data_IF_408451982364
#
_entry.id   IF_408451982364
#
_cell.length_a   1.000
_cell.length_b   1.000
_cell.length_c   1.000
_cell.angle_alpha   90.00
_cell.angle_beta   90.00
_cell.angle_gamma   90.00
#
_symmetry.space_group_name_H-M   'P 1'
#
loop_
_entity.id
_entity.type
_entity.pdbx_description
1 polymer ?
#
# COMPACT_ATOMS: atom_id res chain seq x y z
N UNK A 1 2.78 -14.46 -33.51
CA UNK A 1 2.76 -12.46 -33.82
C UNK A 1 2.92 -12.72 -31.84
N UNK A 2 4.09 -12.09 -31.41
CA UNK A 2 3.84 -11.81 -29.98
C UNK A 2 3.33 -10.48 -30.01
N UNK A 3 2.36 -10.08 -29.15
CA UNK A 3 2.06 -8.63 -28.59
C UNK A 3 3.06 -8.36 -28.06
N UNK A 4 3.97 -7.24 -28.67
CA UNK A 4 4.71 -6.54 -27.74
C UNK A 4 3.87 -5.83 -26.62
N UNK A 5 4.13 -6.08 -25.14
CA UNK A 5 2.96 -5.35 -24.03
C UNK A 5 4.17 -3.68 -24.65
N UNK A 6 3.17 -2.64 -24.53
CA UNK A 6 3.13 -1.20 -24.93
C UNK A 6 4.12 -0.69 -23.79
N UNK A 7 5.26 -0.54 -23.39
CA UNK A 7 6.01 -0.24 -22.26
C UNK A 7 5.41 1.64 -21.77
N UNK A 8 5.47 1.55 -20.48
CA UNK A 8 5.22 2.54 -19.98
C UNK A 8 5.90 3.14 -18.95
N UNK A 9 5.87 4.50 -18.96
CA UNK A 9 7.02 5.54 -18.45
C UNK A 9 6.70 5.95 -17.05
N UNK A 10 5.28 5.58 -16.29
CA UNK A 10 5.12 5.89 -14.93
C UNK A 10 4.07 5.19 -14.44
N UNK A 11 3.78 4.89 -13.44
CA UNK A 11 2.66 4.00 -12.90
C UNK A 11 2.25 4.28 -11.56
N UNK A 12 0.66 5.00 -11.24
CA UNK A 12 0.24 5.15 -10.04
C UNK A 12 -1.21 4.24 -10.28
N UNK A 13 -1.15 3.70 -8.74
CA UNK A 13 -1.95 2.97 -8.12
C UNK A 13 -2.67 3.05 -6.76
N UNK A 14 -4.33 3.43 -6.92
CA UNK A 14 -4.95 3.65 -5.31
C UNK A 14 -4.82 2.53 -4.88
N UNK A 15 -4.62 1.73 -4.40
CA UNK A 15 -4.30 1.07 -3.36
C UNK A 15 -5.62 0.62 -2.79
N UNK A 16 -6.45 -0.71 -2.92
CA UNK A 16 -7.79 -0.80 -2.28
C UNK A 16 -8.89 -0.08 -2.32
N UNK A 17 -8.79 0.94 -3.52
CA UNK A 17 -9.30 2.35 -3.76
C UNK A 17 -9.42 2.08 -5.44
N UNK A 18 -10.75 2.88 -5.34
CA UNK A 18 -11.00 3.06 -6.92
C UNK A 18 -10.20 3.79 -7.85
N UNK A 19 -10.22 4.09 -8.90
CA UNK A 19 -9.54 4.78 -9.84
C UNK A 19 -9.86 5.99 -9.71
N UNK A 20 -8.95 7.13 -9.56
CA UNK A 20 -8.86 8.33 -9.05
C UNK A 20 -8.08 9.65 -9.68
N UNK A 21 -8.30 10.58 -10.04
CA UNK A 21 -7.33 11.78 -11.00
C UNK A 21 -6.81 13.28 -9.77
N UNK A 22 -5.64 12.53 -9.21
CA UNK A 22 -4.80 13.64 -8.44
C UNK A 22 -4.20 14.70 -9.03
N UNK A 23 -4.40 15.63 -8.89
CA UNK A 23 -3.53 16.56 -9.45
C UNK A 23 -3.22 16.01 -11.32
N UNK A 24 -3.90 15.96 -12.12
CA UNK A 24 -3.77 15.52 -13.39
C UNK A 24 -3.18 14.01 -13.34
N UNK A 25 -2.95 13.50 -12.45
CA UNK A 25 -2.22 12.31 -12.22
C UNK A 25 -3.40 11.34 -11.92
N UNK A 26 -3.16 10.43 -13.12
CA UNK A 26 -4.14 8.80 -12.92
C UNK A 26 -4.12 7.95 -12.37
N UNK A 27 -4.55 7.53 -10.72
CA UNK A 27 -3.81 6.68 -9.59
C UNK A 27 -5.56 5.30 -10.67
N UNK A 28 -4.58 4.42 -10.97
CA UNK A 28 -5.57 3.32 -11.28
C UNK A 28 -5.62 2.45 -10.09
N UNK A 29 -7.10 1.40 -10.31
CA UNK A 29 -8.34 1.31 -9.26
C UNK A 29 -7.38 0.13 -8.93
N UNK A 30 -7.44 -0.55 -7.48
CA UNK A 30 -7.03 -1.92 -6.74
C UNK A 30 -8.67 -2.42 -6.27
N UNK A 31 -9.23 -2.66 -6.49
CA UNK A 31 -10.86 -2.82 -6.03
C UNK A 31 -11.13 -4.09 -5.43
N UNK A 32 -9.64 -5.42 -5.38
CA UNK A 32 -10.35 -6.84 -5.59
C UNK A 32 -9.99 -7.24 -4.28
N UNK A 33 -10.93 -7.50 -3.59
CA UNK A 33 -11.65 -7.84 -2.30
C UNK A 33 -11.36 -9.16 -1.95
N UNK A 34 -10.23 -10.23 -2.40
CA UNK A 34 -9.61 -11.20 -2.46
C UNK A 34 -8.23 -10.85 -1.74
N UNK A 35 -7.84 -11.93 -0.92
CA UNK A 35 -6.13 -11.75 -0.78
C UNK A 35 -5.91 -12.75 0.24
N UNK A 36 -6.29 -13.86 0.77
CA UNK A 36 -5.61 -14.48 1.62
C UNK A 36 -4.61 -15.40 1.16
N UNK A 37 -4.41 -16.04 -0.45
CA UNK A 37 -3.73 -16.53 -1.17
C UNK A 37 -3.74 -16.08 -2.47
N UNK A 38 -3.38 -15.04 -3.01
CA UNK A 38 -3.88 -14.16 -4.35
C UNK A 38 -2.64 -13.80 -5.47
N UNK A 39 -2.78 -14.22 -6.69
CA UNK A 39 -2.46 -13.79 -7.48
C UNK A 39 -3.18 -12.73 -8.70
N UNK A 40 -3.34 -11.36 -8.52
CA UNK A 40 -4.21 -10.81 -9.35
C UNK A 40 -3.52 -10.18 -10.02
N UNK A 41 -3.57 -9.73 -11.50
CA UNK A 41 -2.99 -8.75 -12.56
C UNK A 41 -3.62 -7.89 -12.97
N UNK A 42 -3.31 -6.81 -13.23
CA UNK A 42 -4.37 -5.74 -13.85
C UNK A 42 -3.29 -5.41 -15.35
N UNK A 43 -2.80 -5.86 -15.78
CA UNK A 43 -2.11 -5.74 -17.02
C UNK A 43 -0.79 -4.58 -16.51
N UNK A 44 -0.69 -3.77 -15.94
CA UNK A 44 0.47 -2.80 -16.22
C UNK A 44 0.84 -2.84 -14.39
N UNK A 45 0.09 -3.44 -13.95
CA UNK A 45 0.46 -3.96 -12.64
C UNK A 45 -0.08 -4.88 -12.16
N UNK A 46 0.10 -5.81 -10.85
CA UNK A 46 0.18 -7.02 -10.35
C UNK A 46 0.45 -6.78 -8.25
N UNK A 47 -0.38 -7.67 -8.00
CA UNK A 47 -0.21 -8.00 -6.58
C UNK A 47 -0.39 -9.36 -6.21
N UNK A 48 0.45 -9.86 -5.46
CA UNK A 48 0.49 -11.09 -4.58
C UNK A 48 0.14 -10.52 -3.12
N UNK A 49 -0.61 -11.97 -2.73
CA UNK A 49 -0.55 -11.52 -0.72
C UNK A 49 -0.76 -12.80 -0.49
N UNK A 50 -0.39 -12.98 0.65
CA UNK A 50 -0.34 -14.52 1.55
C UNK A 50 -0.99 -13.73 2.93
N UNK A 51 -1.55 -14.83 3.66
CA UNK A 51 -1.65 -15.23 4.92
C UNK A 51 -3.47 -14.68 5.08
N UNK A 52 -4.11 -15.22 5.76
CA UNK A 52 -5.58 -15.52 6.29
C UNK A 52 -5.68 -14.80 7.47
N UNK A 53 -6.37 -13.80 8.09
CA UNK A 53 -6.61 -13.60 9.10
C UNK A 53 -7.64 -14.55 9.61
N UNK A 54 -7.22 -14.74 11.26
CA UNK A 54 -7.90 -16.16 11.89
C UNK A 54 -8.55 -15.21 13.19
N UNK A 55 -9.67 -15.90 13.31
CA UNK A 55 -10.62 -16.13 14.36
C UNK A 55 -11.66 -14.40 14.37
N UNK A 56 -11.07 -13.56 12.88
CA UNK A 56 -12.19 -11.86 13.29
C UNK A 56 -13.60 -11.96 13.02
N UNK A 57 -13.82 -13.20 13.02
CA UNK A 57 -15.78 -13.14 12.97
C UNK A 57 -16.14 -12.72 11.83
N UNK A 58 -15.59 -12.26 11.02
CA UNK A 58 -15.90 -11.42 9.66
C UNK A 58 -15.86 -12.62 8.52
N UNK A 59 -17.17 -12.18 8.18
CA UNK A 59 -17.84 -13.23 6.49
C UNK A 59 -16.41 -12.57 5.68
N UNK A 60 -16.43 -13.37 4.67
CA UNK A 60 -14.89 -13.56 4.24
C UNK A 60 -14.65 -12.30 3.35
N UNK A 61 -13.61 -11.55 3.88
CA UNK A 61 -12.32 -10.81 3.33
C UNK A 61 -12.50 -9.92 2.58
N UNK A 62 -12.81 -8.58 2.95
CA UNK A 62 -11.94 -7.81 2.42
C UNK A 62 -11.09 -7.33 2.99
N UNK A 63 -9.71 -7.70 1.41
CA UNK A 63 -8.37 -7.68 1.65
C UNK A 63 -8.17 -5.73 1.67
N UNK A 64 -9.30 -5.46 1.75
CA UNK A 64 -9.45 -3.89 1.24
C UNK A 64 -10.04 -2.29 2.98
N UNK A 65 -9.55 -2.17 3.27
CA UNK A 65 -9.72 -1.36 4.51
C UNK A 65 -10.36 0.17 4.25
N UNK A 66 -11.46 0.88 4.73
CA UNK A 66 -12.10 1.86 4.27
C UNK A 66 -11.49 2.34 5.90
N UNK A 67 -11.47 3.63 5.87
CA UNK A 67 -11.52 4.91 6.70
C UNK A 67 -12.27 4.64 8.22
N UNK A 68 -11.90 4.44 9.30
CA UNK A 68 -12.06 4.73 10.35
C UNK A 68 -11.86 5.67 11.37
N UNK A 69 -10.95 6.30 11.34
CA UNK A 69 -9.88 7.60 11.21
C UNK A 69 -10.29 8.09 10.78
N UNK A 70 -10.90 9.82 11.68
CA UNK A 70 -10.53 10.98 10.61
C UNK A 70 -9.11 11.25 10.29
N UNK A 71 -9.16 11.84 8.95
CA UNK A 71 -8.34 12.12 8.45
C UNK A 71 -7.70 13.52 8.63
N UNK A 72 -6.54 13.55 9.17
CA UNK A 72 -6.13 15.21 10.02
C UNK A 72 -4.70 15.66 9.14
N UNK A 73 -4.39 17.23 8.21
CA UNK A 73 -3.77 17.78 7.80
C UNK A 73 -2.89 16.44 6.15
N UNK A 74 -3.72 16.09 5.83
CA UNK A 74 -3.87 15.64 4.73
C UNK A 74 -4.56 16.88 3.84
N UNK A 75 -4.00 17.37 2.61
CA UNK A 75 -4.25 18.59 1.73
C UNK A 75 -5.48 17.81 1.20
N UNK A 76 -6.86 18.83 0.72
CA UNK A 76 -8.14 17.96 0.71
C UNK A 76 -8.16 17.36 -0.64
N UNK A 77 -6.93 18.09 -1.99
CA UNK A 77 -7.10 17.56 -3.22
C UNK A 77 -6.50 15.87 -3.12
N UNK A 78 -5.35 15.57 -2.00
CA UNK A 78 -4.91 13.88 -2.09
C UNK A 78 -5.45 13.35 -1.44
N UNK A 79 -6.72 13.92 -0.55
CA UNK A 79 -7.36 12.94 0.53
C UNK A 79 -7.95 11.63 0.54
N UNK A 80 -7.93 11.28 -1.14
CA UNK A 80 -9.26 10.80 -1.52
C UNK A 80 -8.30 9.10 -1.84
N UNK A 81 -6.98 9.07 -1.74
CA UNK A 81 -5.97 8.30 -1.55
C UNK A 81 -5.70 7.75 -0.32
N UNK A 82 -6.18 8.67 0.83
CA UNK A 82 -5.88 8.02 2.45
C UNK A 82 -7.38 7.51 2.73
N UNK A 83 -8.41 7.13 1.97
CA UNK A 83 -9.75 6.96 2.44
C UNK A 83 -9.74 5.65 2.87
N UNK A 84 -8.74 4.74 1.84
CA UNK A 84 -9.01 3.07 1.43
C UNK A 84 -7.36 2.87 1.78
N UNK A 85 -7.55 1.76 2.27
CA UNK A 85 -5.85 1.08 1.83
C UNK A 85 -5.92 -0.32 1.93
N UNK A 86 -5.34 -1.04 0.75
CA UNK A 86 -4.94 -2.60 0.80
C UNK A 86 -4.56 -3.05 2.11
N UNK A 87 -4.58 -4.09 2.25
CA UNK A 87 -3.73 -5.40 3.61
C UNK A 87 -3.61 -6.36 2.97
N UNK A 88 -2.82 -6.87 3.85
CA UNK A 88 -2.47 -8.57 4.30
C UNK A 88 -2.35 -9.01 5.12
N UNK A 89 -2.64 -9.89 5.50
CA UNK A 89 -2.41 -10.52 6.79
C UNK A 89 -0.66 -11.02 7.25
N UNK A 90 -0.33 -11.42 6.39
CA UNK A 90 1.65 -11.69 6.30
C UNK A 90 2.34 -11.30 5.23
N UNK A 91 1.99 -10.77 4.00
CA UNK A 91 2.72 -10.37 2.83
C UNK A 91 1.59 -9.99 1.86
N UNK A 92 2.19 -8.68 1.38
CA UNK A 92 1.79 -7.73 -0.17
C UNK A 92 2.75 -7.72 -0.29
N UNK A 93 2.67 -7.69 -2.08
CA UNK A 93 4.01 -7.46 -2.59
C UNK A 93 2.68 -6.90 -4.14
N UNK A 94 3.47 -5.66 -4.88
CA UNK A 94 3.06 -5.17 -5.76
C UNK A 94 4.09 -4.98 -6.57
N UNK A 95 4.04 -5.09 -7.88
CA UNK A 95 4.44 -5.75 -8.98
C UNK A 95 4.43 -4.52 -9.97
N UNK A 96 5.26 -3.66 -10.17
CA UNK A 96 4.60 -2.63 -11.64
C UNK A 96 5.28 -2.94 -12.90
N UNK A 97 4.31 -3.54 -13.70
CA UNK A 97 4.84 -4.31 -14.92
C UNK A 97 5.57 -3.13 -16.21
N UNK A 98 6.17 -3.86 -17.48
CA UNK A 98 6.06 -3.11 -18.77
C UNK A 98 6.44 -1.70 -18.18
N UNK A 99 7.41 -1.16 -17.06
CA UNK A 99 7.93 -0.18 -16.75
C UNK A 99 9.37 -0.07 -18.26
N UNK A 100 9.22 1.39 -18.61
CA UNK A 100 10.71 1.44 -19.32
C UNK A 100 11.87 1.11 -18.86
N UNK A 101 13.15 0.51 -19.36
CA UNK A 101 13.92 0.64 -18.59
C UNK A 101 14.96 2.54 -18.32
N UNK A 102 15.21 2.45 -17.21
CA UNK A 102 15.75 3.69 -16.72
C UNK A 102 15.70 3.91 -15.03
N UNK A 103 15.59 5.45 -14.54
CA UNK A 103 15.87 5.55 -13.04
C UNK A 103 14.35 6.21 -12.68
N UNK A 104 13.87 5.55 -11.83
CA UNK A 104 12.46 5.87 -11.35
C UNK A 104 12.37 6.59 -9.64
N UNK A 105 11.85 7.48 -9.41
CA UNK A 105 11.27 7.45 -7.74
C UNK A 105 9.88 6.77 -8.08
N UNK A 106 10.56 6.02 -6.71
CA UNK A 106 9.00 5.15 -6.05
C UNK A 106 8.58 6.04 -5.05
N UNK A 107 7.54 6.15 -4.68
CA UNK A 107 6.74 6.81 -3.51
C UNK A 107 5.60 5.69 -3.20
N UNK A 108 5.64 5.87 -1.60
CA UNK A 108 5.26 4.30 -1.12
C UNK A 108 4.21 5.35 -0.09
N UNK A 109 2.55 5.38 -0.14
CA UNK A 109 1.69 6.58 0.60
C UNK A 109 1.16 5.53 1.59
N UNK A 110 1.55 6.22 2.93
CA UNK A 110 0.88 5.26 3.83
C UNK A 110 -0.04 6.26 4.64
N UNK A 111 -1.05 5.96 5.27
CA UNK A 111 -1.87 6.54 6.22
C UNK A 111 -2.06 5.51 7.49
N UNK A 112 -2.22 5.62 8.78
CA UNK A 112 -2.94 4.52 9.27
C UNK A 112 -4.21 5.25 9.69
N UNK A 113 -5.43 3.95 9.09
CA UNK A 113 -6.29 4.63 9.01
C UNK A 113 -7.74 3.86 9.59
N UNK A 114 -7.10 2.76 10.27
CA UNK A 114 -8.32 1.92 11.46
C UNK A 114 -8.13 2.29 12.57
N UNK A 115 -7.09 2.86 13.08
CA UNK A 115 -6.49 2.78 14.87
C UNK A 115 -7.00 4.29 14.81
N UNK A 116 -8.04 5.17 15.99
CA UNK A 116 -8.18 5.97 16.15
C UNK A 116 -6.98 6.49 17.26
N UNK A 117 -6.88 7.65 17.71
CA UNK A 117 -6.52 8.71 18.42
C UNK A 117 -7.26 9.15 19.50
N UNK A 118 -8.20 8.81 19.70
CA UNK A 118 -9.18 8.90 20.59
C UNK A 118 -9.08 8.64 21.96
N UNK A 119 -9.53 8.24 23.25
CA UNK A 119 -9.44 7.80 24.96
C UNK A 119 -9.97 6.29 24.42
N UNK A 120 -10.12 5.70 23.38
CA UNK A 120 -11.05 4.30 23.12
C UNK A 120 -10.20 3.25 23.09
N UNK A 121 -10.55 2.08 23.44
CA UNK A 121 -9.45 0.79 23.28
C UNK A 121 -8.50 0.64 21.96
N UNK A 122 -9.36 1.36 20.40
CA UNK A 122 -8.77 1.22 19.18
C UNK A 122 -7.49 1.88 19.32
N UNK A 123 -7.06 2.98 20.06
CA UNK A 123 -6.02 4.22 20.11
C UNK A 123 -5.02 3.01 20.85
N UNK A 124 -4.69 1.88 21.13
CA UNK A 124 -3.89 1.05 21.75
C UNK A 124 -3.77 -0.08 20.65
N UNK A 125 -4.38 -0.18 19.59
CA UNK A 125 -3.59 -0.73 18.51
C UNK A 125 -2.16 0.00 18.11
N UNK A 126 -1.49 -1.26 17.26
CA UNK A 126 -0.09 -0.79 16.82
C UNK A 126 0.39 -1.94 15.67
N UNK A 127 0.26 -1.16 14.23
CA UNK A 127 0.61 -1.69 12.95
C UNK A 127 2.32 -1.36 12.77
N UNK A 128 2.84 -2.97 12.64
CA UNK A 128 4.26 -2.37 12.42
C UNK A 128 4.70 -3.42 11.02
N UNK A 129 5.49 -3.48 10.21
CA UNK A 129 5.81 -4.25 9.25
C UNK A 129 7.02 -3.70 8.43
N UNK A 130 7.55 -4.22 8.05
CA UNK A 130 8.91 -4.09 7.37
C UNK A 130 8.46 -3.99 5.68
N UNK A 131 9.17 -2.74 5.08
CA UNK A 131 9.04 -2.60 3.73
C UNK A 131 9.99 -2.88 3.08
N UNK A 132 10.14 -3.64 1.74
CA UNK A 132 11.35 -3.72 0.85
C UNK A 132 10.95 -3.41 -0.85
N UNK A 133 11.68 -2.70 -1.39
CA UNK A 133 11.73 -2.19 -2.75
C UNK A 133 13.07 -3.12 -3.59
N UNK A 134 12.57 -3.85 -4.70
CA UNK A 134 13.62 -4.26 -5.11
C UNK A 134 14.40 -5.50 -4.49
N UNK A 135 13.80 -5.72 -3.35
CA UNK A 135 14.17 -7.08 -2.72
C UNK A 135 15.31 -6.32 -1.69
N UNK A 136 15.65 -4.96 -1.47
CA UNK A 136 16.23 -4.71 -0.66
C UNK A 136 15.42 -4.22 0.65
N UNK A 137 15.53 -4.24 2.20
CA UNK A 137 15.24 -3.89 3.15
C UNK A 137 15.55 -2.17 3.24
N UNK A 138 13.95 -1.39 2.81
CA UNK A 138 14.52 -0.12 3.17
C UNK A 138 13.80 0.50 4.65
N UNK A 139 12.20 -0.54 5.04
CA UNK A 139 11.95 -0.33 6.07
C UNK A 139 12.04 -1.21 7.23
N UNK A 140 12.59 -1.34 8.41
CA UNK A 140 12.54 -2.31 9.32
C UNK A 140 11.75 -1.81 10.35
N UNK A 141 11.02 -2.36 10.70
CA UNK A 141 9.60 -2.36 12.01
C UNK A 141 8.84 -0.85 11.87
N UNK A 142 8.59 -0.83 10.53
CA UNK A 142 7.60 0.75 10.30
C UNK A 142 6.67 0.75 10.89
N UNK A 143 6.11 1.56 11.47
CA UNK A 143 4.94 2.20 12.02
C UNK A 143 4.60 3.51 11.53
N UNK A 144 3.66 3.08 11.01
CA UNK A 144 2.80 4.47 10.62
C UNK A 144 2.83 5.62 11.20
N UNK A 145 2.23 5.73 12.73
CA UNK A 145 1.39 6.14 13.32
C UNK A 145 2.73 7.24 14.33
N UNK A 146 3.74 6.46 14.97
CA UNK A 146 5.29 7.07 14.93
C UNK A 146 6.05 7.80 13.90
N UNK A 147 5.77 7.66 12.67
CA UNK A 147 6.27 8.52 11.57
C UNK A 147 5.01 9.40 11.03
N UNK A 148 4.12 9.53 11.47
CA UNK A 148 3.15 10.42 10.98
C UNK A 148 3.23 11.76 11.98
N UNK A 149 3.39 10.94 13.35
CA UNK A 149 3.22 11.73 14.58
C UNK A 149 1.45 11.28 15.15
N UNK A 150 0.86 10.36 14.59
CA UNK A 150 -0.95 10.39 14.76
C UNK A 150 -1.01 9.33 14.04
N UNK A 151 -2.65 9.45 14.04
CA UNK A 151 -3.60 8.57 13.08
C UNK A 151 -4.34 9.22 11.99
N UNK A 152 -4.38 8.77 10.75
CA UNK A 152 -5.35 9.76 9.77
C UNK A 152 -3.93 10.40 9.22
N UNK A 153 -2.96 10.92 9.23
CA UNK A 153 -1.99 11.27 8.69
C UNK A 153 -1.31 10.84 7.72
N UNK A 154 -0.86 10.90 6.50
CA UNK A 154 -0.07 10.58 5.47
C UNK A 154 1.16 10.54 5.62
N UNK A 155 2.02 9.83 5.40
CA UNK A 155 3.22 9.86 5.56
C UNK A 155 3.73 8.79 3.96
N UNK A 156 4.75 9.64 3.43
CA UNK A 156 5.05 9.67 1.75
C UNK A 156 6.73 9.01 2.07
N UNK A 157 7.15 7.63 1.66
CA UNK A 157 8.25 7.20 1.37
C UNK A 157 8.58 7.29 0.40
N UNK A 158 10.00 7.75 -0.04
CA UNK A 158 10.63 8.03 -1.78
C UNK A 158 11.41 7.07 -1.68
N UNK A 159 12.22 6.53 -2.90
CA UNK A 159 13.49 5.52 -2.69
C UNK A 159 13.59 5.79 -4.45
N UNK A 160 14.59 6.14 -4.72
CA UNK A 160 15.43 5.83 -6.41
C UNK A 160 15.33 4.36 -6.62
N UNK A 161 14.84 4.00 -7.89
CA UNK A 161 15.01 2.50 -8.30
C UNK A 161 15.93 3.17 -9.33
N UNK A 162 16.31 1.72 -9.95
CA UNK A 162 16.40 1.57 -11.24
C UNK A 162 16.39 0.32 -12.33
N UNK A 163 15.45 0.37 -13.45
CA UNK A 163 14.29 -0.83 -13.70
C UNK A 163 15.41 -0.90 -14.55
N UNK A 164 15.57 -2.81 -14.78
CA UNK A 164 16.35 -3.42 -15.29
C UNK A 164 16.14 -4.27 -16.69
N UNK A 165 14.60 -4.93 -15.62
CA UNK A 165 13.99 -5.71 -16.28
C UNK A 165 12.31 -5.79 -16.31
N UNK A 166 12.11 -3.91 -16.68
CA UNK A 166 10.87 -3.94 -16.82
C UNK A 166 9.50 -3.83 -15.62
N UNK A 167 10.18 -4.59 -14.30
CA UNK A 167 9.77 -4.56 -13.59
C UNK A 167 10.31 -3.59 -11.97
N UNK A 168 9.26 -3.64 -11.02
CA UNK A 168 9.25 -2.57 -9.88
C UNK A 168 8.52 -3.60 -9.00
N UNK A 169 9.50 -4.18 -8.10
CA UNK A 169 8.73 -5.06 -6.92
C UNK A 169 8.75 -4.42 -5.35
N UNK A 170 7.86 -4.05 -5.04
CA UNK A 170 7.74 -3.50 -3.80
C UNK A 170 7.03 -4.47 -2.57
N UNK A 171 7.42 -4.66 -1.94
CA UNK A 171 7.02 -5.49 -0.59
C UNK A 171 7.03 -5.41 0.37
N UNK A 172 5.94 -5.75 1.38
CA UNK A 172 5.48 -5.43 2.73
C UNK A 172 5.33 -6.66 3.59
N UNK A 173 6.14 -6.99 4.56
CA UNK A 173 6.03 -8.08 5.51
C UNK A 173 6.03 -8.00 6.81
N UNK A 174 4.77 -8.56 7.31
CA UNK A 174 4.51 -8.58 8.37
C UNK A 174 5.10 -9.63 9.58
N UNK A 175 6.09 -9.44 9.91
CA UNK A 175 7.22 -9.94 10.89
C UNK A 175 6.15 -10.64 12.34
N UNK A 176 5.21 -10.76 12.72
CA UNK A 176 4.52 -10.82 14.02
C UNK A 176 4.61 -9.92 14.96
N UNK A 177 5.11 -8.48 14.57
CA UNK A 177 4.97 -7.80 15.43
C UNK A 177 3.32 -6.60 15.74
N UNK A 178 3.49 -5.88 16.48
CA UNK A 178 2.68 -5.04 16.90
C UNK A 178 0.74 -5.88 17.68
N UNK A 179 -0.36 -5.04 17.05
CA UNK A 179 -1.33 -5.50 17.94
C UNK A 179 -2.18 -6.90 16.85
N UNK A 180 -2.75 -8.00 17.34
CA UNK A 180 -3.25 -9.04 16.65
C UNK A 180 -5.00 -8.53 16.87
N UNK A 181 -5.26 -8.04 18.05
CA UNK A 181 -6.76 -8.26 18.72
C UNK A 181 -7.49 -6.93 18.82
N UNK A 182 -6.71 -6.21 18.31
CA UNK A 182 -7.08 -4.63 18.46
C UNK A 182 -7.47 -4.09 16.79
N UNK A 183 -8.84 -3.19 16.60
CA UNK A 183 -9.86 -3.23 17.73
C UNK A 183 -10.25 -4.76 17.28
N UNK A 184 -10.27 -5.16 16.85
CA UNK A 184 -10.59 -6.29 16.47
C UNK A 184 -9.75 -7.10 16.25
N UNK A 185 -9.86 -8.98 16.22
CA UNK A 185 -9.22 -9.61 15.82
C UNK A 185 -8.73 -9.65 14.20
N UNK A 186 -7.56 -9.90 14.28
CA UNK A 186 -7.58 -9.67 12.29
C UNK A 186 -6.98 -8.38 11.84
N UNK A 187 -6.35 -7.69 12.84
CA UNK A 187 -5.90 -6.39 12.28
C UNK A 187 -4.85 -6.33 12.22
N UNK A 188 -4.15 -7.31 12.30
CA UNK A 188 -2.62 -6.77 12.14
C UNK A 188 -1.83 -6.72 10.76
N UNK A 189 -0.70 -6.55 10.35
CA UNK A 189 -0.30 -6.69 8.65
C UNK A 189 -0.03 -5.58 8.03
N UNK A 190 0.95 -6.03 7.28
CA UNK A 190 1.06 -4.04 6.41
C UNK A 190 -0.10 -3.74 5.46
N UNK A 191 -0.29 -2.47 5.58
CA UNK A 191 -1.25 -1.92 5.13
C UNK A 191 -0.41 -0.79 3.67
N UNK A 192 -1.06 -0.64 2.73
CA UNK A 192 -0.57 0.79 1.54
C UNK A 192 -1.40 1.03 1.23
N UNK A 193 -1.53 2.57 1.56
CA UNK A 193 -3.17 3.59 0.54
C UNK A 193 -2.74 3.59 -0.69
N UNK A 194 -1.36 3.60 -1.60
CA UNK A 194 -1.17 4.07 -3.25
C UNK A 194 0.59 4.30 -3.12
N UNK A 195 0.58 3.72 -4.57
CA UNK A 195 2.22 3.32 -5.08
C UNK A 195 2.08 4.70 -6.06
N UNK A 196 3.28 5.33 -6.30
CA UNK A 196 3.36 6.17 -7.71
C UNK A 196 4.99 5.66 -8.02
N UNK A 197 5.06 5.71 -9.48
CA UNK A 197 6.32 5.89 -9.75
C UNK A 197 6.59 6.33 -10.89
N UNK A 198 8.00 7.13 -11.05
CA UNK A 198 7.63 8.25 -11.44
C UNK A 198 9.36 8.40 -11.87
N UNK A 199 9.07 8.50 -13.80
CA UNK A 199 10.51 8.43 -14.04
C UNK A 199 11.50 9.88 -13.44
N UNK A 200 12.87 9.78 -13.71
CA UNK A 200 13.19 10.80 -13.03
C UNK A 200 14.01 11.15 -14.50
N UNK A 201 13.37 13.01 -14.57
CA UNK A 201 14.09 13.30 -15.78
C UNK A 201 15.46 14.08 -15.35
N UNK A 202 16.56 13.50 -15.97
CA UNK A 202 17.92 14.17 -15.94
C UNK A 202 18.03 15.04 -17.08
N UNK A 203 17.78 16.96 -16.89
CA UNK A 203 18.04 18.07 -18.14
C UNK A 203 19.50 17.61 -18.13
#
# INVERSE_FOLDING_TARGET
MSSFASEISSLHINCGGKEVNINNTKYESDTEKKGASLYYNAGNWAFSSTGNFLDDDRDSGSYILSNTSSLHNIFTADSELYTTARKAAISLTYYGLCLMNGRYIVKLHFAEILFTQDKSFNSLGRRVFDVYVQGELKLKNFNIVKEAGGTGRAVIKMYHVIVKNNTVKIQLYWAGKGTTGIPVRGSYGPIISAISIDPIVTF
#
